data_IF_410105462098
#
_entry.id   IF_410105462098
#
_cell.length_a   1.000
_cell.length_b   1.000
_cell.length_c   1.000
_cell.angle_alpha   90.00
_cell.angle_beta   90.00
_cell.angle_gamma   90.00
#
_symmetry.space_group_name_H-M   'P 1'
#
loop_
_entity.id
_entity.type
_entity.pdbx_description
1 polymer ?
#
# COMPACT_ATOMS: atom_id res chain seq x y z
N UNK A 1 -2.23 6.13 5.08
CA UNK A 1 -1.96 5.19 4.16
C UNK A 1 -2.01 3.84 5.35
N UNK A 2 -1.29 4.06 6.71
CA UNK A 2 -1.61 2.80 7.65
C UNK A 2 -3.07 2.72 7.86
N UNK A 3 -4.14 3.93 8.59
CA UNK A 3 -5.60 3.26 8.50
C UNK A 3 -6.25 2.86 7.49
N UNK A 4 -5.89 3.04 5.86
CA UNK A 4 -6.15 2.65 4.97
C UNK A 4 -5.76 1.12 4.16
N UNK A 5 -4.11 0.90 4.62
CA UNK A 5 -3.89 -0.75 4.78
C UNK A 5 -4.40 -1.39 5.63
N UNK A 6 -5.06 -1.04 6.80
CA UNK A 6 -5.42 -2.01 8.08
C UNK A 6 -6.53 -2.34 7.36
N UNK A 7 -7.50 -1.16 7.06
CA UNK A 7 -9.00 -1.63 5.93
C UNK A 7 -8.71 -2.85 5.12
N UNK A 8 -7.65 -2.12 4.29
CA UNK A 8 -7.45 -3.19 3.26
C UNK A 8 -7.47 -5.00 3.36
N UNK A 9 -6.75 -4.96 4.31
CA UNK A 9 -6.82 -6.06 5.13
C UNK A 9 -7.75 -6.92 5.68
N UNK A 10 -8.87 -6.27 6.38
CA UNK A 10 -10.21 -6.81 6.67
C UNK A 10 -11.24 -6.30 5.41
N UNK A 11 -11.12 -5.65 4.31
CA UNK A 11 -12.04 -6.01 2.78
C UNK A 11 -11.41 -6.51 1.92
N UNK A 12 -10.20 -7.38 2.02
CA UNK A 12 -10.02 -7.88 0.98
C UNK A 12 -8.94 -9.24 1.37
N UNK A 13 -8.01 -8.87 2.13
CA UNK A 13 -7.80 -10.04 2.48
C UNK A 13 -8.21 -11.34 3.64
N UNK A 14 -8.65 -10.74 4.44
CA UNK A 14 -9.48 -11.56 5.39
C UNK A 14 -10.75 -12.33 4.33
N UNK A 15 -11.03 -11.85 3.52
CA UNK A 15 -12.08 -12.06 2.12
C UNK A 15 -11.27 -13.19 1.43
N UNK A 16 -9.97 -13.20 0.81
CA UNK A 16 -9.04 -13.69 0.44
C UNK A 16 -8.95 -15.31 1.03
N UNK A 17 -8.64 -15.27 2.37
CA UNK A 17 -8.65 -15.73 3.60
C UNK A 17 -9.34 -17.15 3.32
N UNK A 18 -10.87 -16.42 3.57
CA UNK A 18 -11.86 -17.07 4.32
C UNK A 18 -12.50 -18.03 2.53
N UNK A 19 -12.44 -17.43 1.52
CA UNK A 19 -12.67 -17.60 0.12
C UNK A 19 -11.81 -18.73 0.36
N UNK A 20 -10.07 -18.83 0.51
CA UNK A 20 -9.19 -19.62 0.35
C UNK A 20 -9.74 -21.27 1.17
N UNK A 21 -10.46 -20.60 2.37
CA UNK A 21 -10.64 -21.62 3.15
C UNK A 21 -11.94 -22.42 3.12
N UNK A 22 -12.89 -21.97 3.20
CA UNK A 22 -14.34 -22.19 2.60
C UNK A 22 -15.35 -22.30 1.55
N UNK A 23 -14.48 -21.66 0.75
CA UNK A 23 -15.17 -21.43 -0.89
C UNK A 23 -16.11 -20.82 -1.05
N UNK A 24 -16.02 -19.90 0.11
CA UNK A 24 -17.52 -18.89 0.07
C UNK A 24 -17.18 -18.07 -0.36
N UNK A 25 -17.15 -16.95 -0.88
CA UNK A 25 -17.13 -15.07 -0.86
C UNK A 25 -18.41 -14.54 -0.29
N UNK A 26 -17.78 -13.65 1.19
CA UNK A 26 -18.04 -13.00 2.04
C UNK A 26 -19.21 -11.91 1.37
N UNK A 27 -18.71 -11.55 -0.02
CA UNK A 27 -19.40 -10.46 -0.85
C UNK A 27 -20.91 -10.60 -1.17
N UNK A 28 -20.70 -12.23 -1.58
CA UNK A 28 -22.05 -12.38 -2.06
C UNK A 28 -23.58 -13.26 -0.62
N UNK A 29 -22.75 -12.52 0.46
CA UNK A 29 -23.57 -13.08 1.52
C UNK A 29 -25.39 -12.79 1.92
N UNK A 30 -24.88 -11.35 1.89
CA UNK A 30 -25.72 -9.66 1.88
C UNK A 30 -26.11 -9.41 0.80
N UNK A 31 -26.46 -9.77 -0.31
CA UNK A 31 -27.10 -9.22 -1.53
C UNK A 31 -26.09 -8.04 -2.43
N UNK A 32 -26.78 -7.23 -3.10
CA UNK A 32 -25.65 -6.80 -4.50
C UNK A 32 -25.54 -5.43 -3.98
N UNK A 33 -26.35 -4.65 -2.92
CA UNK A 33 -25.74 -3.51 -2.46
C UNK A 33 -24.83 -3.58 -1.36
N UNK A 34 -24.58 -4.59 -0.83
CA UNK A 34 -23.51 -5.15 0.14
C UNK A 34 -22.54 -5.38 -0.49
N UNK A 35 -22.36 -6.30 -1.75
CA UNK A 35 -21.19 -6.44 -2.58
C UNK A 35 -20.66 -5.67 -3.45
N UNK A 36 -21.65 -4.75 -3.73
CA UNK A 36 -21.40 -3.21 -4.40
C UNK A 36 -20.60 -2.64 -3.62
N UNK A 37 -21.23 -2.21 -2.24
CA UNK A 37 -20.22 -1.37 -1.46
C UNK A 37 -18.67 -1.71 -0.55
N UNK A 38 -18.53 -3.31 -0.63
CA UNK A 38 -17.24 -3.80 -0.44
C UNK A 38 -16.48 -3.86 -1.29
N UNK A 39 -16.88 -4.10 -2.81
CA UNK A 39 -15.85 -3.58 -4.22
C UNK A 39 -15.40 -2.31 -4.23
N UNK A 40 -16.28 -1.52 -3.92
CA UNK A 40 -16.12 0.05 -3.66
C UNK A 40 -14.95 0.48 -2.70
N UNK A 41 -15.32 -0.20 -1.92
CA UNK A 41 -14.33 0.14 -0.50
C UNK A 41 -13.13 -0.98 -0.73
N UNK A 42 -12.89 -1.77 -1.00
CA UNK A 42 -12.03 -2.47 -1.28
C UNK A 42 -10.67 -1.72 -2.84
N UNK A 43 -11.49 -1.74 -3.21
CA UNK A 43 -10.84 -1.23 -4.86
C UNK A 43 -10.37 0.24 -4.02
N UNK A 44 -11.01 1.22 -3.95
CA UNK A 44 -10.85 2.78 -3.00
C UNK A 44 -9.55 2.33 -2.26
N UNK A 45 -9.30 1.50 -1.26
CA UNK A 45 -8.41 1.21 -0.11
C UNK A 45 -7.06 1.03 -0.89
N UNK A 46 -7.32 -0.32 -1.90
CA UNK A 46 -6.40 -0.82 -2.89
C UNK A 46 -5.91 0.80 -3.58
N UNK A 47 -6.05 1.46 -4.29
CA UNK A 47 -6.04 2.65 -5.09
C UNK A 47 -5.31 3.69 -4.24
N UNK A 48 -5.58 3.49 -2.79
CA UNK A 48 -5.20 4.93 -1.57
C UNK A 48 -3.89 4.33 -1.39
N UNK A 49 -3.76 2.69 -0.90
CA UNK A 49 -2.20 2.48 -0.19
C UNK A 49 -1.77 2.59 -1.20
N UNK A 50 -1.70 2.54 -2.60
CA UNK A 50 -1.02 2.11 -3.84
C UNK A 50 -0.54 3.55 -3.91
N UNK A 51 -1.55 4.64 -4.03
CA UNK A 51 -1.22 6.51 -4.02
C UNK A 51 -0.79 7.36 -3.29
N UNK A 52 -1.10 6.55 -2.17
CA UNK A 52 -0.19 6.93 -0.45
C UNK A 52 1.45 7.48 -0.81
N UNK A 53 1.51 5.34 -1.08
CA UNK A 53 2.67 4.95 -0.97
C UNK A 53 3.64 5.85 -2.47
N UNK A 54 3.25 6.16 -2.90
CA UNK A 54 3.65 7.08 -4.74
C UNK A 54 4.14 8.41 -3.70
N UNK A 55 3.26 9.04 -3.52
CA UNK A 55 3.59 10.60 -2.74
C UNK A 55 4.08 10.48 -2.30
N UNK A 56 4.99 9.23 -0.52
CA UNK A 56 5.57 9.39 0.33
C UNK A 56 7.15 9.15 -0.58
N UNK A 57 6.92 8.33 -1.44
CA UNK A 57 7.97 8.19 -2.30
C UNK A 57 8.62 9.50 -3.41
N UNK A 58 7.87 9.57 -3.99
CA UNK A 58 8.16 11.00 -4.81
C UNK A 58 8.42 12.08 -3.52
N UNK A 59 7.90 12.22 -2.58
CA UNK A 59 7.98 13.32 -1.64
C UNK A 59 9.21 13.42 -0.87
N UNK A 60 9.75 11.95 -0.44
CA UNK A 60 11.01 11.66 -0.16
C UNK A 60 12.19 12.10 -1.24
N UNK A 61 11.95 11.72 -2.25
CA UNK A 61 13.09 11.27 -3.51
C UNK A 61 13.47 13.32 -3.41
N UNK A 62 12.08 13.71 -3.48
CA UNK A 62 11.89 15.72 -4.35
C UNK A 62 13.11 16.38 -2.88
N UNK A 63 12.77 15.81 -1.37
CA UNK A 63 13.09 16.64 -0.02
C UNK A 63 14.73 16.23 -0.68
N UNK A 64 14.84 15.30 -0.66
CA UNK A 64 16.78 14.32 -0.65
C UNK A 64 17.54 15.05 -2.04
N UNK A 65 16.68 15.26 -3.09
CA UNK A 65 17.11 16.52 -4.32
C UNK A 65 17.38 17.97 -4.10
N UNK A 66 16.68 18.48 -3.22
CA UNK A 66 16.14 19.57 -2.91
C UNK A 66 16.06 20.14 -1.30
N UNK A 67 16.74 19.94 -0.97
CA UNK A 67 17.07 19.89 0.65
C UNK A 67 16.49 21.49 1.40
N UNK A 68 17.23 22.37 0.62
CA UNK A 68 17.38 23.61 0.58
C UNK A 68 15.57 24.51 0.69
N UNK A 69 14.50 23.00 -0.09
CA UNK A 69 13.07 24.14 -0.53
C UNK A 69 12.75 25.00 0.50
N UNK A 70 11.63 25.35 0.51
CA UNK A 70 10.51 25.74 1.50
C UNK A 70 10.07 24.58 2.54
N UNK A 71 9.28 24.07 1.40
CA UNK A 71 8.82 22.69 1.58
C UNK A 71 9.84 21.59 2.52
N UNK A 72 10.63 21.58 2.35
CA UNK A 72 12.05 20.73 2.63
C UNK A 72 12.65 21.27 4.32
N UNK A 73 12.43 22.71 4.60
CA UNK A 73 12.52 23.60 5.64
C UNK A 73 11.45 23.67 6.48
N UNK A 74 10.21 23.55 5.78
CA UNK A 74 8.94 23.87 7.10
C UNK A 74 8.19 22.79 6.95
N UNK A 75 9.10 22.44 7.97
CA UNK A 75 8.16 20.75 8.46
C UNK A 75 7.16 20.53 9.48
N UNK A 76 6.89 21.92 9.77
CA UNK A 76 5.37 22.38 10.57
C UNK A 76 4.07 22.70 9.33
N UNK A 77 4.09 23.05 8.60
CA UNK A 77 2.97 23.11 7.81
C UNK A 77 2.42 21.48 6.91
N UNK A 78 1.34 21.21 7.66
CA UNK A 78 1.03 20.13 7.43
C UNK A 78 -0.48 20.19 6.35
N UNK A 79 -0.81 21.56 5.55
CA UNK A 79 -1.71 22.21 4.69
C UNK A 79 -1.38 21.41 3.36
N UNK A 80 -0.06 20.68 3.16
CA UNK A 80 0.28 20.33 1.77
C UNK A 80 0.11 19.31 1.83
N UNK A 81 0.18 18.45 3.05
CA UNK A 81 -0.26 17.19 3.24
C UNK A 81 -1.41 17.03 2.84
N UNK A 82 -2.36 17.34 3.51
CA UNK A 82 -4.02 17.61 3.76
C UNK A 82 -4.41 17.71 2.38
N UNK A 83 -4.01 18.76 1.62
CA UNK A 83 -4.36 18.85 0.30
C UNK A 83 -4.65 17.79 -0.74
N UNK A 84 -2.95 17.04 -0.52
CA UNK A 84 -2.90 15.80 -1.59
C UNK A 84 -3.43 14.59 -1.01
N UNK A 85 -3.87 14.41 0.30
CA UNK A 85 -4.43 13.23 1.04
C UNK A 85 -6.00 13.58 0.39
N UNK A 86 -6.39 14.65 0.27
CA UNK A 86 -8.13 15.24 0.51
C UNK A 86 -8.19 14.49 -1.58
N UNK A 87 -7.05 15.43 -2.06
CA UNK A 87 -7.36 15.00 -3.91
C UNK A 87 -6.87 13.67 -4.40
N UNK A 88 -6.58 12.50 -3.58
CA UNK A 88 -6.04 11.07 -3.49
C UNK A 88 -7.42 10.44 -3.43
N UNK A 89 -7.83 10.94 -2.21
CA UNK A 89 -9.36 10.54 -1.98
C UNK A 89 -10.89 10.72 -2.63
N UNK A 90 -10.46 12.12 -3.38
CA UNK A 90 -11.59 12.52 -4.63
C UNK A 90 -11.25 11.04 -5.60
N UNK A 91 -9.79 11.14 -6.02
CA UNK A 91 -9.35 10.46 -7.19
C UNK A 91 -10.01 8.90 -7.10
N UNK A 92 -9.72 8.55 -5.54
CA UNK A 92 -9.69 6.65 -5.85
C UNK A 92 -11.17 6.79 -5.83
N UNK A 93 -11.79 7.28 -5.34
CA UNK A 93 -13.55 7.41 -5.26
C UNK A 93 -13.51 7.90 -6.52
N UNK A 94 -13.60 8.94 -7.58
CA UNK A 94 -14.00 8.78 -8.75
C UNK A 94 -13.61 7.48 -9.76
N UNK A 95 -12.72 7.21 -9.62
CA UNK A 95 -11.77 6.07 -10.26
C UNK A 95 -12.77 4.91 -10.08
N UNK A 96 -13.48 5.10 -9.39
CA UNK A 96 -14.03 3.70 -8.42
C UNK A 96 -15.56 3.94 -8.71
N UNK A 97 -15.65 5.02 -8.87
CA UNK A 97 -17.00 5.30 -8.68
C UNK A 97 -18.50 4.68 -9.63
N UNK A 98 -17.76 3.84 -10.80
CA UNK A 98 -17.92 3.27 -11.62
C UNK A 98 -19.00 1.47 -11.43
N UNK A 99 -18.29 1.11 -10.16
CA UNK A 99 -18.72 -0.12 -9.49
C UNK A 99 -20.67 0.07 -8.78
N UNK A 100 -20.65 1.87 -8.29
CA UNK A 100 -21.70 1.91 -7.86
C UNK A 100 -23.13 1.80 -9.01
N UNK A 101 -22.51 1.46 -9.98
CA UNK A 101 -23.32 2.02 -11.27
C UNK A 101 -24.52 1.20 -11.42
N UNK A 102 -25.77 0.97 -11.33
CA UNK A 102 -26.63 -0.49 -10.94
C UNK A 102 -26.86 -0.94 -12.69
N UNK A 103 -26.10 -0.42 -13.85
CA UNK A 103 -26.36 -0.75 -15.01
C UNK A 103 -24.83 -1.68 -15.37
N UNK A 104 -24.12 -1.90 -14.46
CA UNK A 104 -23.16 -2.89 -14.89
C UNK A 104 -23.33 -4.05 -13.82
N UNK A 105 -23.37 -4.85 -14.30
CA UNK A 105 -23.37 -6.70 -13.50
C UNK A 105 -22.03 -6.70 -12.61
N UNK A 106 -21.55 -5.75 -11.83
CA UNK A 106 -20.31 -6.14 -11.16
C UNK A 106 -20.50 -6.81 -9.94
N UNK A 107 -21.55 -7.61 -9.77
CA UNK A 107 -21.45 -8.37 -8.33
C UNK A 107 -21.92 -10.03 -9.27
N UNK A 108 -21.72 -10.12 -10.14
CA UNK A 108 -22.00 -11.24 -11.29
C UNK A 108 -20.45 -12.36 -10.88
N UNK A 109 -20.65 -13.18 -10.86
CA UNK A 109 -19.48 -14.22 -10.98
C UNK A 109 -18.19 -13.93 -11.73
N UNK A 110 -18.84 -13.78 -13.09
CA UNK A 110 -17.65 -13.41 -13.92
C UNK A 110 -18.16 -12.24 -14.51
N UNK A 111 -17.85 -11.04 -14.07
CA UNK A 111 -17.82 -9.15 -14.25
C UNK A 111 -16.12 -9.45 -15.25
N UNK A 112 -16.75 -8.85 -16.41
CA UNK A 112 -15.52 -8.51 -17.46
C UNK A 112 -15.75 -7.27 -18.41
N UNK A 113 -15.10 -6.44 -18.11
CA UNK A 113 -15.34 -5.06 -18.92
C UNK A 113 -13.85 -4.60 -19.24
N UNK A 114 -13.49 -4.70 -20.67
CA UNK A 114 -11.67 -4.17 -21.10
C UNK A 114 -11.50 -2.74 -20.71
N UNK A 115 -12.60 -1.93 -21.12
CA UNK A 115 -12.59 -0.40 -20.48
C UNK A 115 -12.21 -0.63 -19.28
N UNK A 116 -12.65 -1.09 -18.41
CA UNK A 116 -12.14 -1.12 -17.01
C UNK A 116 -10.96 -1.85 -16.22
N UNK A 117 -10.50 -3.24 -16.93
CA UNK A 117 -9.14 -3.65 -16.94
C UNK A 117 -8.25 -2.91 -17.56
N UNK A 118 -8.24 -2.52 -18.51
CA UNK A 118 -7.52 -1.93 -18.81
C UNK A 118 -7.03 -0.02 -18.29
N UNK A 119 -7.96 0.60 -18.00
CA UNK A 119 -7.83 1.41 -16.75
C UNK A 119 -7.21 1.37 -15.56
N UNK A 120 -7.65 0.29 -15.07
CA UNK A 120 -6.54 -0.02 -13.60
C UNK A 120 -5.40 -0.71 -14.08
N UNK A 121 -5.43 -1.14 -15.27
CA UNK A 121 -3.98 -2.09 -15.45
C UNK A 121 -2.83 -0.21 -15.49
N UNK A 122 -3.70 0.32 -16.16
CA UNK A 122 -2.80 2.08 -16.56
C UNK A 122 -2.32 2.60 -15.08
N UNK A 123 -3.65 2.60 -14.45
CA UNK A 123 -3.83 3.44 -13.28
C UNK A 123 -3.46 3.36 -11.42
N UNK A 124 -3.62 1.78 -11.36
CA UNK A 124 -2.94 0.89 -10.23
C UNK A 124 -2.14 0.63 -10.39
N UNK A 125 -1.64 0.30 -11.76
CA UNK A 125 -0.76 -0.45 -11.94
C UNK A 125 0.77 -0.20 -12.31
N UNK A 126 0.82 0.32 -13.74
CA UNK A 126 1.45 1.20 -14.80
C UNK A 126 2.23 2.30 -14.36
N UNK A 127 1.38 3.43 -13.92
CA UNK A 127 1.54 4.51 -13.35
C UNK A 127 2.20 4.80 -12.07
N UNK A 128 1.77 4.00 -11.16
CA UNK A 128 2.49 3.75 -9.93
C UNK A 128 3.74 2.82 -9.64
N UNK A 129 3.89 2.00 -10.17
CA UNK A 129 4.71 1.37 -10.18
C UNK A 129 6.18 2.48 -11.13
N UNK A 130 5.69 3.22 -12.29
CA UNK A 130 6.86 3.87 -12.76
C UNK A 130 7.58 5.00 -11.91
N UNK A 131 6.64 5.22 -11.36
CA UNK A 131 7.00 6.27 -10.68
C UNK A 131 7.94 6.25 -9.34
N UNK A 132 7.25 5.16 -8.76
CA UNK A 132 7.94 4.63 -7.66
C UNK A 132 9.04 4.08 -8.02
N UNK A 133 9.36 3.45 -9.14
CA UNK A 133 10.89 3.50 -10.05
C UNK A 133 11.81 4.35 -10.27
N UNK A 134 11.42 5.29 -10.71
CA UNK A 134 12.14 6.46 -11.26
C UNK A 134 12.55 7.20 -9.10
N UNK A 135 11.38 7.01 -8.18
CA UNK A 135 11.65 8.08 -7.31
C UNK A 135 12.95 6.99 -5.92
N UNK A 136 12.87 5.52 -6.37
CA UNK A 136 13.39 4.66 -5.75
C UNK A 136 15.10 4.75 -6.53
N UNK A 137 15.01 4.62 -8.03
CA UNK A 137 16.20 4.73 -8.60
C UNK A 137 17.21 5.97 -7.89
N UNK A 138 16.40 7.01 -8.29
CA UNK A 138 17.05 8.32 -7.47
C UNK A 138 17.31 8.30 -6.80
N UNK A 139 16.73 8.25 -5.59
CA UNK A 139 16.87 7.84 -4.21
C UNK A 139 17.98 7.28 -3.98
N UNK A 140 18.16 6.04 -4.28
CA UNK A 140 19.46 5.03 -4.41
C UNK A 140 20.70 5.29 -4.96
N UNK A 141 20.87 6.49 -6.46
CA UNK A 141 21.77 7.41 -6.58
C UNK A 141 22.27 8.21 -5.78
N UNK A 142 21.45 9.16 -5.19
CA UNK A 142 21.51 10.22 -3.62
C UNK A 142 22.17 9.27 -3.19
N UNK A 143 21.74 8.08 -2.11
CA UNK A 143 22.64 7.93 -1.17
C UNK A 143 23.46 6.94 -1.53
N UNK A 144 23.94 6.38 -3.02
CA UNK A 144 25.42 6.35 -3.38
C UNK A 144 26.14 6.96 -3.14
N UNK A 145 25.87 8.60 -3.87
CA UNK A 145 26.97 9.39 -4.32
C UNK A 145 27.31 9.87 -2.92
N UNK A 146 26.46 10.24 -1.94
CA UNK A 146 26.44 10.56 -0.51
C UNK A 146 27.59 9.83 0.11
N UNK A 147 27.07 8.44 0.46
CA UNK A 147 27.82 7.67 1.09
C UNK A 147 29.65 7.43 0.56
N UNK A 148 29.77 7.46 -0.74
CA UNK A 148 30.94 7.25 -1.41
C UNK A 148 31.81 8.97 -0.87
N UNK A 149 31.26 9.79 -1.19
CA UNK A 149 31.69 11.41 -0.61
C UNK A 149 32.06 11.24 0.93
N UNK A 150 31.14 10.93 1.82
CA UNK A 150 31.45 10.64 3.10
C UNK A 150 32.45 10.08 3.68
N UNK A 151 33.41 8.55 2.41
CA UNK A 151 33.70 7.92 2.66
C UNK A 151 35.39 8.51 2.38
N UNK A 152 35.39 9.90 1.20
CA UNK A 152 36.63 10.27 0.87
C UNK A 152 37.09 11.57 1.45
N UNK A 153 36.02 11.99 2.14
CA UNK A 153 36.71 13.26 2.85
C UNK A 153 36.64 13.54 4.19
N UNK A 154 36.72 11.84 4.98
CA UNK A 154 37.00 11.58 6.37
C UNK A 154 35.40 12.81 7.57
N UNK A 155 34.86 13.05 6.83
CA UNK A 155 33.85 14.32 6.89
C UNK A 155 33.05 13.72 8.31
N UNK A 156 33.06 14.15 9.91
CA UNK A 156 32.68 13.54 11.03
C UNK A 156 31.69 14.76 10.41
N UNK A 157 30.48 15.16 9.16
CA UNK A 157 29.32 15.75 9.79
C UNK A 157 28.08 15.06 10.65
N UNK A 158 28.80 15.51 11.85
CA UNK A 158 27.89 15.11 12.60
C UNK A 158 26.35 15.69 13.24
N UNK A 159 25.85 15.92 12.46
CA UNK A 159 23.92 17.02 12.60
C UNK A 159 23.10 15.58 12.52
N UNK A 160 22.69 15.42 13.45
CA UNK A 160 22.04 14.54 14.09
C UNK A 160 20.45 14.84 13.58
N UNK A 161 20.10 15.49 12.84
CA UNK A 161 19.25 16.44 11.90
C UNK A 161 19.12 15.51 10.57
N UNK A 162 20.34 15.41 9.91
CA UNK A 162 20.75 15.11 8.97
C UNK A 162 20.53 13.75 8.58
N UNK A 163 21.49 12.91 10.01
CA UNK A 163 21.21 11.19 10.20
C UNK A 163 20.07 10.77 9.96
N UNK A 164 19.01 11.58 10.99
CA UNK A 164 17.35 10.87 10.71
C UNK A 164 17.15 10.68 9.44
N UNK A 165 16.90 11.96 8.28
CA UNK A 165 16.25 12.39 7.25
C UNK A 165 16.72 10.83 6.03
N UNK A 166 18.20 11.06 6.27
CA UNK A 166 18.47 9.74 6.12
C UNK A 166 18.40 8.56 6.16
N UNK A 167 18.23 7.95 7.10
CA UNK A 167 18.14 6.87 7.90
C UNK A 167 16.41 6.50 7.45
N UNK A 168 15.41 7.62 7.62
CA UNK A 168 14.37 7.40 6.75
C UNK A 168 14.48 7.69 5.64
N UNK A 169 15.33 8.24 4.54
CA UNK A 169 15.32 7.70 2.91
C UNK A 169 15.98 6.26 2.77
N UNK A 170 16.45 5.60 3.60
CA UNK A 170 17.00 4.35 3.42
C UNK A 170 15.80 3.62 3.44
N UNK A 171 14.78 3.90 4.65
CA UNK A 171 13.73 2.85 4.84
C UNK A 171 12.45 2.80 3.47
N UNK A 172 12.72 4.06 2.97
CA UNK A 172 11.84 4.35 1.95
C UNK A 172 12.24 3.81 0.71
N UNK A 173 13.56 3.73 0.40
CA UNK A 173 13.66 2.43 -0.39
C UNK A 173 13.63 1.26 -0.41
N UNK A 174 13.56 0.51 0.85
CA UNK A 174 13.44 -0.57 1.43
C UNK A 174 11.66 -0.91 1.01
N UNK A 175 11.04 -0.19 1.71
CA UNK A 175 9.66 -0.10 1.13
C UNK A 175 8.95 0.14 -0.55
N UNK A 176 9.72 1.05 -0.89
CA UNK A 176 9.85 0.72 -2.41
C UNK A 176 9.99 -0.05 -3.10
N UNK A 177 10.92 -0.85 -2.72
CA UNK A 177 11.57 -2.00 -3.22
C UNK A 177 10.39 -3.14 -3.07
N UNK A 178 9.98 -3.49 -1.87
CA UNK A 178 8.45 -4.51 -1.79
C UNK A 178 7.67 -4.13 -2.22
N UNK A 179 7.24 -2.73 -2.59
CA UNK A 179 5.94 -1.95 -3.37
C UNK A 179 6.32 -3.16 -5.07
N UNK A 180 7.31 -2.53 -5.28
CA UNK A 180 8.05 -3.17 -6.87
C UNK A 180 8.02 -4.79 -6.82
N UNK A 181 8.34 -5.14 -6.14
CA UNK A 181 8.61 -6.98 -5.70
C UNK A 181 7.13 -7.20 -5.96
N UNK A 182 6.00 -6.97 -5.23
CA UNK A 182 5.14 -7.41 -4.83
C UNK A 182 3.84 -7.20 -6.15
N UNK A 183 3.79 -6.01 -6.49
CA UNK A 183 3.21 -5.40 -7.62
C UNK A 183 3.59 -5.94 -9.19
N UNK A 184 4.89 -6.17 -9.17
CA UNK A 184 5.65 -7.21 -10.23
C UNK A 184 4.72 -8.62 -10.38
N UNK A 185 4.39 -9.17 -9.48
CA UNK A 185 3.92 -10.36 -8.84
C UNK A 185 2.58 -10.22 -9.97
N UNK A 186 1.81 -9.20 -8.78
CA UNK A 186 -0.24 -9.06 -9.51
C UNK A 186 0.04 -8.67 -11.27
N UNK A 187 0.80 -8.01 -11.26
CA UNK A 187 1.06 -7.43 -12.66
C UNK A 187 1.16 -8.73 -13.93
N UNK A 188 2.17 -9.44 -13.80
CA UNK A 188 2.41 -10.68 -14.77
C UNK A 188 1.28 -11.24 -14.53
N UNK A 189 0.32 -11.81 -13.08
CA UNK A 189 -1.02 -12.37 -13.22
C UNK A 189 -1.97 -12.23 -13.93
N UNK A 190 -2.64 -10.56 -13.93
CA UNK A 190 -3.27 -9.94 -14.75
C UNK A 190 -2.86 -9.74 -16.03
N UNK A 191 -1.77 -10.16 -16.59
CA UNK A 191 -1.51 -10.56 -17.96
C UNK A 191 -1.67 -11.39 -18.54
N UNK A 192 -1.14 -12.69 -17.93
CA UNK A 192 -1.78 -14.17 -18.21
C UNK A 192 -3.12 -14.30 -18.04
N UNK A 193 -3.25 -14.04 -16.89
CA UNK A 193 -5.10 -13.97 -16.80
C UNK A 193 -6.02 -12.88 -16.96
N UNK A 194 -6.38 -12.21 -17.97
CA UNK A 194 -6.61 -10.79 -17.94
C UNK A 194 -8.09 -11.16 -17.73
N UNK A 195 -9.00 -12.26 -18.05
CA UNK A 195 -10.03 -12.33 -17.16
C UNK A 195 -10.30 -12.04 -15.89
N UNK A 196 -9.42 -12.82 -14.95
CA UNK A 196 -8.75 -12.64 -13.59
C UNK A 196 -9.04 -10.98 -12.89
N UNK A 197 -8.47 -9.54 -14.14
CA UNK A 197 -8.58 -8.45 -13.18
C UNK A 197 -9.71 -7.67 -12.39
N UNK A 198 -10.94 -8.60 -13.30
CA UNK A 198 -12.19 -8.13 -12.60
C UNK A 198 -13.02 -9.24 -12.26
N UNK A 199 -12.69 -10.43 -12.14
CA UNK A 199 -13.35 -11.77 -11.85
C UNK A 199 -13.28 -11.55 -10.43
N UNK A 200 -15.18 -11.79 -9.82
CA UNK A 200 -14.87 -11.76 -8.12
C UNK A 200 -14.79 -13.09 -7.63
N UNK A 201 -14.63 -13.89 -8.15
CA UNK A 201 -14.21 -15.22 -7.66
C UNK A 201 -13.96 -16.13 -8.88
N UNK A 202 -12.57 -16.49 -8.42
CA UNK A 202 -11.65 -18.10 -8.65
C UNK A 202 -12.75 -19.29 -7.82
N UNK A 203 -13.76 -19.10 -9.09
CA UNK A 203 -14.58 -20.23 -8.07
C UNK A 203 -14.75 -21.57 -9.04
N UNK A 204 -13.35 -22.08 -9.58
CA UNK A 204 -13.35 -23.00 -9.96
C UNK A 204 -12.29 -24.06 -9.88
N UNK A 205 -12.33 -25.62 -9.40
CA UNK A 205 -11.67 -26.15 -8.48
C UNK A 205 -9.69 -26.17 -9.65
N UNK A 206 -9.76 -24.96 -10.67
CA UNK A 206 -8.52 -24.59 -12.15
C UNK A 206 -7.01 -24.57 -10.40
N UNK A 207 -6.46 -24.89 -11.37
CA UNK A 207 -5.12 -24.39 -10.45
C UNK A 207 -4.37 -22.78 -10.79
N UNK A 208 -5.51 -22.15 -11.41
CA UNK A 208 -5.31 -21.22 -11.95
C UNK A 208 -6.09 -19.90 -10.85
N UNK A 209 -7.21 -20.48 -10.04
CA UNK A 209 -7.83 -20.17 -9.19
C UNK A 209 -6.88 -19.82 -7.80
N UNK A 210 -6.01 -20.93 -7.47
CA UNK A 210 -5.56 -21.00 -6.43
C UNK A 210 -4.76 -20.54 -6.73
N UNK A 211 -3.75 -20.32 -7.32
CA UNK A 211 -3.02 -19.19 -8.07
C UNK A 211 -3.15 -17.64 -7.89
N UNK A 212 -4.31 -17.08 -8.58
CA UNK A 212 -4.73 -15.92 -8.24
C UNK A 212 -4.93 -15.87 -6.90
N UNK A 213 -5.89 -16.55 -5.92
CA UNK A 213 -5.74 -16.42 -4.65
C UNK A 213 -4.54 -16.22 -3.78
N UNK A 214 -3.83 -16.90 -3.77
CA UNK A 214 -2.56 -16.97 -3.73
C UNK A 214 -1.42 -15.76 -3.78
N UNK A 215 -1.38 -15.50 -4.31
CA UNK A 215 -0.87 -13.88 -5.42
C UNK A 215 -1.49 -12.42 -4.74
N UNK A 216 -2.92 -12.83 -4.81
CA UNK A 216 -3.77 -11.82 -3.85
C UNK A 216 -3.40 -11.86 -2.65
N UNK A 217 -3.36 -12.76 -1.79
CA UNK A 217 -2.78 -13.29 -0.25
C UNK A 217 -1.29 -12.96 0.10
N UNK A 218 -0.97 -12.91 -0.94
CA UNK A 218 0.64 -12.44 -0.87
C UNK A 218 0.79 -10.68 -0.98
N UNK A 219 0.10 -10.38 -1.87
CA UNK A 219 0.33 -8.72 -1.99
C UNK A 219 -0.46 -7.83 -1.03
N UNK A 220 -1.59 -8.36 -0.35
CA UNK A 220 -1.81 -8.07 1.40
C UNK A 220 -1.05 -8.11 2.29
N UNK A 221 -0.11 -9.09 2.68
CA UNK A 221 0.52 -9.21 3.11
C UNK A 221 1.96 -8.83 2.59
N UNK A 222 2.19 -8.57 1.88
CA UNK A 222 3.27 -7.36 1.46
C UNK A 222 3.48 -6.17 1.80
N UNK A 223 1.83 -5.74 1.91
CA UNK A 223 0.88 -4.29 2.11
C UNK A 223 1.52 -4.15 4.01
N UNK A 224 1.03 -5.18 4.27
CA UNK A 224 1.24 -4.66 6.18
C UNK A 224 2.77 -5.07 6.31
N UNK A 225 3.48 -6.11 5.53
CA UNK A 225 4.88 -5.51 5.81
C UNK A 225 5.39 -4.32 5.80
N UNK A 226 4.78 -3.84 4.53
CA UNK A 226 5.52 -2.66 4.00
C UNK A 226 4.62 -1.73 5.68
N UNK A 227 3.70 -1.44 5.55
CA UNK A 227 3.10 -0.52 6.85
C UNK A 227 4.13 -0.85 7.80
N UNK A 228 4.42 -2.13 8.20
CA UNK A 228 5.18 -2.59 9.63
C UNK A 228 6.42 -1.56 9.74
N UNK A 229 7.56 -1.89 8.28
CA UNK A 229 8.43 -1.17 7.89
C UNK A 229 8.44 0.42 8.00
N UNK A 230 6.93 0.88 7.22
CA UNK A 230 7.52 2.23 7.98
C UNK A 230 6.86 2.75 9.09
N UNK A 231 6.00 2.13 9.85
CA UNK A 231 6.08 2.26 11.14
C UNK A 231 7.39 2.48 12.24
N UNK A 232 8.11 1.44 11.66
CA UNK A 232 9.79 1.05 12.23
C UNK A 232 10.41 2.00 11.75
N UNK A 233 10.75 2.73 10.95
CA UNK A 233 11.41 3.79 10.20
C UNK A 233 11.07 4.86 11.08
N UNK A 234 10.17 5.41 11.67
CA UNK A 234 10.24 6.40 12.80
C UNK A 234 10.38 5.96 14.37
N UNK A 235 11.36 6.57 15.03
CA UNK A 235 11.93 6.78 16.16
C UNK A 235 10.88 6.87 17.27
N UNK A 236 10.46 7.81 17.03
CA UNK A 236 9.22 7.80 17.56
C UNK A 236 7.82 6.43 18.00
N UNK A 237 7.62 6.49 17.07
CA UNK A 237 6.43 5.32 16.55
C UNK A 237 6.99 3.78 17.24
N UNK A 238 8.56 3.88 17.13
CA UNK A 238 8.91 2.51 17.84
C UNK A 238 8.90 2.18 19.31
N UNK A 239 8.69 4.13 19.38
CA UNK A 239 9.20 3.50 21.10
C UNK A 239 7.51 3.53 21.45
N UNK A 240 6.53 4.29 20.82
CA UNK A 240 4.89 4.22 21.04
C UNK A 240 4.18 2.62 21.40
N UNK A 241 5.31 2.17 19.69
CA UNK A 241 4.56 0.39 20.09
C UNK A 241 5.20 -0.16 20.69
N UNK A 242 6.47 -0.10 21.06
CA UNK A 242 6.80 -0.69 22.60
C UNK A 242 6.94 -0.71 23.71
N UNK A 243 5.78 0.54 24.30
CA UNK A 243 4.86 1.00 25.24
C UNK A 243 3.56 0.40 24.88
N UNK A 244 2.59 0.56 23.95
CA UNK A 244 1.94 -0.16 23.64
C UNK A 244 1.63 -1.70 23.77
N UNK A 245 2.91 -2.56 23.71
CA UNK A 245 2.92 -3.67 23.49
C UNK A 245 3.20 -3.96 25.15
N UNK A 246 4.06 -2.96 25.81
CA UNK A 246 4.06 -3.49 27.29
C UNK A 246 3.08 -3.27 28.05
N UNK A 247 2.04 -2.33 27.78
CA UNK A 247 0.93 -2.09 28.45
C UNK A 247 -0.13 -3.78 28.11
N UNK A 248 -0.20 -3.88 26.68
CA UNK A 248 -0.87 -4.66 26.52
C UNK A 248 -0.55 -6.44 27.04
N UNK A 249 0.68 -6.41 27.17
CA UNK A 249 1.92 -7.23 27.85
C UNK A 249 1.47 -7.32 29.14
N UNK A 250 1.40 -6.24 29.82
CA UNK A 250 0.66 -6.01 31.27
C UNK A 250 -0.74 -6.31 31.71
N UNK A 251 -1.46 -6.02 30.52
CA UNK A 251 -2.57 -6.18 30.56
C UNK A 251 -3.16 -7.93 30.60
N UNK A 252 -2.61 -8.64 29.86
CA UNK A 252 -2.77 -9.62 29.81
C UNK A 252 -2.07 -10.70 30.85
N UNK A 253 -1.11 -10.48 30.97
CA UNK A 253 -0.54 -10.93 32.41
C UNK A 253 -1.27 -10.75 33.92
N UNK A 254 -1.32 -9.68 33.66
CA UNK A 254 -1.95 -8.89 35.50
C UNK A 254 -3.03 -9.18 35.29
N UNK A 255 -3.77 -9.59 34.21
CA UNK A 255 -5.33 -10.18 34.05
C UNK A 255 -5.87 -10.82 35.62
N UNK A 256 -6.38 -10.57 36.91
CA UNK A 256 -6.57 -11.36 37.63
C UNK A 256 -7.31 -11.94 37.29
N UNK A 257 -6.94 -13.28 37.69
CA UNK A 257 -7.76 -15.22 37.70
C UNK A 257 -8.47 -14.94 38.59
N UNK A 258 -10.10 -13.87 38.18
CA UNK A 258 -11.66 -13.93 38.83
C UNK A 258 -11.77 -15.69 39.05
N UNK A 259 -11.19 -16.38 39.91
CA UNK A 259 -12.06 -17.69 40.11
C UNK A 259 -13.45 -17.36 40.32
#
# INVERSE_FOLDING_TARGET
MICVDVLGMFTSNLRFVVLSLTSIDVRLMCGDICCRAQLMLAYMVGDLSTWSLVCLCCERFYIMLFPLSSYARDRKNIRSAIIVTCLLYLFAFLANGFLLSPQEDVCAEAYSNFAVVLWKMICVQILPTTIVSVSVIGLMIILCRRSRWSCRFGGSLNTNTTSRGLATSRWMVIIGLLFLASSLAVFVNNLTHPTYVNTLTAHNCHVDDYLFNAISIMFWTCVCIRTYVFMLSSSGSRKDLFCLFKALWCLLLCRPVTA
#
